data_IF_045610050043
#
_entry.id   IF_045610050043
#
_cell.length_a   1.000
_cell.length_b   1.000
_cell.length_c   1.000
_cell.angle_alpha   90.00
_cell.angle_beta   90.00
_cell.angle_gamma   90.00
#
_symmetry.space_group_name_H-M   'P 1'
#
loop_
_entity.id
_entity.type
_entity.pdbx_description
1 polymer ?
#
# COMPACT_ATOMS: atom_id res chain seq x y z
N UNK A 1 19.02 1.28 11.21
CA UNK A 1 17.34 2.13 11.42
C UNK A 1 16.54 0.85 10.87
N UNK A 2 15.54 0.08 11.69
CA UNK A 2 14.97 -1.01 11.21
C UNK A 2 13.24 -0.09 10.29
N UNK A 3 14.00 0.60 9.37
CA UNK A 3 12.76 0.75 8.54
C UNK A 3 11.70 -0.33 7.85
N UNK A 4 10.51 -0.67 8.30
CA UNK A 4 9.87 -1.03 8.11
C UNK A 4 8.83 -0.66 6.47
N UNK A 5 8.97 -1.54 5.87
CA UNK A 5 8.61 -1.44 3.95
C UNK A 5 7.31 -2.27 3.89
N UNK A 6 6.52 -1.45 3.37
CA UNK A 6 4.96 -2.24 3.04
C UNK A 6 4.76 -1.89 1.37
N UNK A 7 4.49 -2.81 0.73
CA UNK A 7 3.87 -3.25 -0.39
C UNK A 7 2.26 -3.43 -0.32
N UNK A 8 1.36 -2.42 -1.32
CA UNK A 8 0.10 -2.89 -0.91
C UNK A 8 -0.28 -3.20 -2.48
N UNK A 9 -0.67 -4.27 -2.89
CA UNK A 9 -1.48 -4.55 -4.37
C UNK A 9 -3.28 -4.07 -3.82
N UNK A 10 -3.65 -3.33 -5.12
CA UNK A 10 -5.24 -3.22 -4.23
C UNK A 10 -5.86 -3.09 -5.66
N UNK A 11 -7.21 -3.74 -5.51
CA UNK A 11 -7.98 -3.41 -7.18
C UNK A 11 -9.41 -2.89 -6.23
N UNK A 12 -10.57 -2.97 -6.73
CA UNK A 12 -11.83 -2.57 -5.74
C UNK A 12 -12.80 -3.99 -5.11
N UNK A 13 -11.68 -5.22 -5.47
CA UNK A 13 -12.15 -6.50 -4.88
C UNK A 13 -11.25 -6.97 -3.60
N UNK A 14 -10.18 -6.62 -3.61
CA UNK A 14 -9.15 -6.81 -2.61
C UNK A 14 -7.60 -5.95 -2.66
N UNK A 15 -7.18 -6.28 -1.71
CA UNK A 15 -6.18 -5.14 -1.12
C UNK A 15 -4.99 -6.55 -0.06
N UNK A 16 -3.98 -6.93 -1.45
CA UNK A 16 -3.17 -7.88 -0.35
C UNK A 16 -1.87 -6.45 0.16
N UNK A 17 -1.92 -6.34 1.25
CA UNK A 17 -0.49 -5.66 2.50
C UNK A 17 0.37 -6.97 2.57
N UNK A 18 1.78 -6.86 1.73
CA UNK A 18 2.75 -7.43 2.15
C UNK A 18 4.07 -6.44 2.85
N UNK A 19 4.26 -6.43 4.40
CA UNK A 19 5.27 -6.12 4.97
C UNK A 19 6.70 -6.40 4.64
N UNK A 20 7.42 -5.84 5.19
CA UNK A 20 8.62 -6.57 4.81
C UNK A 20 9.99 -5.97 5.51
N UNK A 21 10.82 -6.78 6.16
CA UNK A 21 11.88 -6.34 6.59
C UNK A 21 13.21 -6.62 6.03
N UNK A 22 14.41 -7.21 6.48
CA UNK A 22 15.61 -7.79 6.02
C UNK A 22 14.97 -9.44 6.26
N UNK A 23 14.53 -9.87 7.32
CA UNK A 23 14.81 -10.95 7.70
C UNK A 23 13.38 -11.57 7.93
N UNK A 24 12.21 -10.71 7.77
CA UNK A 24 10.64 -10.80 8.18
C UNK A 24 9.78 -10.71 6.67
N UNK A 25 9.15 -11.36 6.44
CA UNK A 25 7.53 -11.13 5.88
C UNK A 25 6.48 -11.47 5.63
N UNK A 26 5.92 -10.25 6.31
CA UNK A 26 4.08 -10.77 6.47
C UNK A 26 3.07 -10.36 5.43
N UNK A 27 2.32 -11.17 4.93
CA UNK A 27 1.29 -10.76 4.21
C UNK A 27 -0.01 -10.84 4.65
N UNK A 28 -1.09 -10.38 4.40
CA UNK A 28 -2.22 -10.05 4.94
C UNK A 28 -3.61 -9.70 3.68
N UNK A 29 -4.50 -10.18 3.64
CA UNK A 29 -5.33 -9.96 2.53
C UNK A 29 -6.76 -9.62 2.91
N UNK A 30 -7.37 -8.36 2.43
CA UNK A 30 -8.09 -7.65 3.11
C UNK A 30 -9.30 -7.38 2.05
N UNK A 31 -10.48 -7.96 1.67
CA UNK A 31 -11.31 -8.26 0.96
C UNK A 31 -12.34 -7.04 1.12
N UNK A 32 -12.72 -6.49 0.36
CA UNK A 32 -14.21 -5.35 0.14
C UNK A 32 -15.13 -6.07 0.36
N UNK A 33 -15.53 -5.51 1.51
CA UNK A 33 -16.86 -6.26 2.12
C UNK A 33 -17.50 -5.63 1.78
N UNK A 34 -18.92 -6.69 0.59
CA UNK A 34 -19.80 -6.49 -0.01
C UNK A 34 -21.01 -6.60 1.25
N UNK A 35 -21.57 -6.22 1.89
CA UNK A 35 -22.53 -6.54 3.09
C UNK A 35 -24.15 -5.98 2.00
N UNK A 36 -24.84 -6.98 2.17
CA UNK A 36 -26.12 -6.41 1.92
C UNK A 36 -26.98 -6.41 2.94
N UNK A 37 -26.58 -5.21 3.70
CA UNK A 37 -27.31 -4.24 4.66
C UNK A 37 -27.17 -2.73 4.50
N UNK A 38 -27.92 -2.44 3.61
CA UNK A 38 -28.42 -0.50 3.79
C UNK A 38 -27.25 0.21 4.17
N UNK A 39 -26.42 0.15 3.71
CA UNK A 39 -25.16 0.91 3.93
C UNK A 39 -24.64 1.27 2.42
N UNK A 40 -25.12 2.40 1.20
CA UNK A 40 -24.62 2.35 0.05
C UNK A 40 -22.88 2.48 -0.12
N UNK A 41 -22.99 1.73 -1.43
CA UNK A 41 -21.63 1.53 -2.02
C UNK A 41 -20.41 2.44 -1.51
N UNK A 42 -20.80 3.34 -1.38
CA UNK A 42 -19.56 4.42 -0.41
C UNK A 42 -19.43 4.35 0.52
N UNK A 43 -20.04 3.48 1.39
CA UNK A 43 -19.41 3.37 2.94
C UNK A 43 -18.69 2.06 2.86
N UNK A 44 -18.95 1.03 2.00
CA UNK A 44 -18.47 -0.38 1.60
C UNK A 44 -16.84 -0.16 1.69
N UNK A 45 -16.91 1.25 0.63
CA UNK A 45 -15.18 1.53 0.09
C UNK A 45 -14.41 2.44 1.63
N UNK A 46 -14.93 3.04 1.86
CA UNK A 46 -14.57 3.60 2.74
C UNK A 46 -14.01 2.64 4.33
N UNK A 47 -14.52 1.72 4.04
CA UNK A 47 -14.38 0.38 5.11
C UNK A 47 -13.36 -0.16 4.77
N UNK A 48 -13.08 -0.53 3.93
CA UNK A 48 -12.31 -1.27 3.06
C UNK A 48 -10.83 -0.49 3.31
N UNK A 49 -11.29 0.52 3.02
CA UNK A 49 -9.89 1.74 3.04
C UNK A 49 -9.72 2.17 4.42
N UNK A 50 -10.09 2.12 5.51
CA UNK A 50 -10.17 2.13 6.77
C UNK A 50 -8.96 1.22 7.16
N UNK A 51 -9.58 -0.48 7.10
CA UNK A 51 -9.08 -1.47 7.14
C UNK A 51 -7.68 -1.61 6.59
N UNK A 52 -7.40 -1.21 5.05
CA UNK A 52 -6.36 -1.03 4.65
C UNK A 52 -4.96 -0.47 5.20
N UNK A 53 -5.66 0.89 5.49
CA UNK A 53 -4.84 1.92 6.27
C UNK A 53 -4.46 1.27 7.88
N UNK A 54 -5.11 0.55 8.38
CA UNK A 54 -5.07 0.18 9.91
C UNK A 54 -3.78 -0.77 9.41
N UNK A 55 -3.95 -1.98 8.40
CA UNK A 55 -2.69 -2.62 8.30
C UNK A 55 -1.25 -2.20 8.15
N UNK A 56 -1.25 -1.00 7.72
CA UNK A 56 -0.61 -0.32 7.12
C UNK A 56 0.45 0.74 8.62
N UNK A 57 -0.35 0.74 9.62
CA UNK A 57 -0.10 1.33 10.98
C UNK A 57 1.72 0.73 11.29
N UNK A 58 2.23 1.83 11.26
CA UNK A 58 3.84 1.44 11.60
C UNK A 58 4.98 1.41 10.47
N UNK A 59 4.48 1.54 9.18
CA UNK A 59 5.62 1.81 8.08
C UNK A 59 5.66 2.80 8.35
N UNK A 60 6.89 2.94 7.40
CA UNK A 60 7.59 4.30 7.21
C UNK A 60 7.80 4.04 5.62
N UNK A 61 7.41 3.64 4.78
CA UNK A 61 7.43 3.66 3.05
C UNK A 61 6.27 2.35 2.72
N UNK A 62 5.60 3.11 2.10
CA UNK A 62 4.38 2.17 1.46
C UNK A 62 4.58 2.11 -0.52
N UNK A 63 4.82 1.40 -0.90
CA UNK A 63 4.59 1.26 -2.02
C UNK A 63 3.20 0.39 -2.85
N UNK A 64 2.53 1.85 -2.89
CA UNK A 64 0.92 0.94 -3.89
C UNK A 64 1.42 0.49 -5.43
N UNK A 65 0.25 -0.72 -5.51
CA UNK A 65 0.25 -1.35 -6.60
C UNK A 65 -1.28 -1.96 -6.76
N UNK A 66 -0.93 -1.77 -8.35
CA UNK A 66 -2.82 -2.54 -8.42
C UNK A 66 -3.20 -2.00 -9.78
N UNK A 67 -4.40 -2.77 -10.49
CA UNK A 67 -4.57 -2.22 -11.90
C UNK A 67 -5.52 -1.12 -11.47
N UNK A 68 -5.87 -0.11 -12.59
CA UNK A 68 -7.10 0.54 -12.91
C UNK A 68 -6.60 1.81 -11.75
N UNK A 69 -7.61 2.37 -11.82
CA UNK A 69 -7.17 3.56 -10.57
C UNK A 69 -7.87 3.51 -8.99
N UNK A 70 -8.03 2.27 -8.39
CA UNK A 70 -8.05 2.11 -6.93
C UNK A 70 -7.20 2.73 -5.95
N UNK A 71 -5.66 2.28 -6.93
CA UNK A 71 -4.53 2.87 -5.76
C UNK A 71 -4.55 4.64 -5.72
N UNK A 72 -4.93 5.21 -6.93
CA UNK A 72 -5.44 6.30 -6.60
C UNK A 72 -6.74 7.06 -5.73
N UNK A 73 -7.63 6.36 -5.57
CA UNK A 73 -8.62 6.55 -4.97
C UNK A 73 -8.23 5.99 -3.68
N UNK A 74 -7.41 5.07 -3.33
CA UNK A 74 -7.23 5.01 -1.74
C UNK A 74 -6.14 5.94 -1.24
N UNK A 75 -4.81 6.56 -1.80
CA UNK A 75 -4.33 7.26 -2.00
C UNK A 75 -5.01 8.67 -1.52
N UNK A 76 -5.96 9.51 -2.38
CA UNK A 76 -6.55 10.30 -2.06
C UNK A 76 -7.72 10.66 -0.82
N UNK A 77 -8.00 9.27 -0.60
CA UNK A 77 -9.01 8.74 0.74
C UNK A 77 -7.86 8.91 1.46
N UNK A 78 -6.41 8.63 1.74
CA UNK A 78 -5.56 8.48 2.83
C UNK A 78 -5.32 9.90 3.22
N UNK A 79 -5.26 11.04 1.89
CA UNK A 79 -5.09 12.35 2.17
C UNK A 79 -6.04 13.30 3.05
N UNK A 80 -7.47 12.55 2.87
CA UNK A 80 -8.80 12.91 3.50
C UNK A 80 -8.57 12.56 5.08
N UNK A 81 -8.62 10.92 4.89
CA UNK A 81 -9.36 10.69 6.44
C UNK A 81 -7.58 10.28 7.58
N UNK A 82 -6.17 9.60 6.72
CA UNK A 82 -5.35 9.37 7.35
C UNK A 82 -3.68 10.03 6.55
N UNK A 83 -3.51 10.83 7.25
CA UNK A 83 -2.50 12.00 6.74
C UNK A 83 -0.80 11.33 6.93
N UNK A 84 -0.98 9.94 7.96
CA UNK A 84 0.02 9.22 8.56
C UNK A 84 0.56 8.20 7.39
N UNK A 85 -0.89 8.06 6.88
CA UNK A 85 -0.62 6.79 5.65
C UNK A 85 -0.27 7.43 4.40
N UNK A 86 -0.91 8.61 4.02
CA UNK A 86 -1.15 9.39 3.17
C UNK A 86 1.00 9.59 2.84
N UNK A 87 1.31 10.57 3.68
CA UNK A 87 3.10 10.50 4.33
C UNK A 87 4.11 9.06 3.89
N UNK A 88 3.22 8.35 4.27
CA UNK A 88 4.32 6.80 4.03
C UNK A 88 4.12 6.33 3.08
N UNK A 89 3.04 6.93 1.58
CA UNK A 89 3.00 6.36 0.53
C UNK A 89 3.87 7.19 -0.15
N UNK A 90 4.91 6.58 -0.74
CA UNK A 90 6.38 7.31 -1.39
C UNK A 90 6.03 6.83 -3.26
N UNK A 91 5.22 6.15 -3.77
CA UNK A 91 4.58 5.92 -5.08
C UNK A 91 3.80 4.52 -5.25
N UNK A 92 2.97 4.71 -6.75
CA UNK A 92 2.15 3.88 -6.96
C UNK A 92 2.82 3.78 -8.42
N UNK A 93 2.69 2.24 -8.70
CA UNK A 93 2.87 1.66 -9.92
C UNK A 93 1.98 1.13 -10.37
N UNK A 94 1.66 0.74 -11.60
CA UNK A 94 0.31 -0.26 -12.27
C UNK A 94 1.20 -1.26 -12.47
N UNK A 95 -0.07 -2.32 -11.91
CA UNK A 95 0.73 -3.89 -12.30
C UNK A 95 -0.95 -4.64 -12.10
N UNK A 96 -0.79 -5.33 -13.32
CA UNK A 96 -2.05 -5.97 -13.37
C UNK A 96 -2.68 -7.21 -12.22
N UNK A 97 -2.25 -8.79 -12.00
CA UNK A 97 -1.87 -9.85 -11.32
C UNK A 97 -0.79 -10.52 -10.64
N UNK A 98 0.43 -9.28 -9.66
CA UNK A 98 1.54 -10.52 -9.24
C UNK A 98 0.94 -11.28 -8.19
N UNK A 99 1.66 -12.37 -7.69
CA UNK A 99 1.46 -12.85 -6.51
C UNK A 99 2.45 -12.21 -5.70
N UNK A 100 1.92 -13.00 -4.32
CA UNK A 100 2.82 -11.74 -3.35
C UNK A 100 4.31 -11.94 -3.44
N UNK A 101 4.94 -13.13 -3.43
CA UNK A 101 6.58 -13.35 -3.71
C UNK A 101 7.04 -12.00 -4.95
N UNK A 102 6.08 -11.82 -6.10
CA UNK A 102 6.22 -10.74 -7.03
C UNK A 102 6.54 -9.75 -6.64
N UNK A 103 5.55 -9.47 -5.11
CA UNK A 103 4.87 -8.02 -5.00
C UNK A 103 6.18 -7.71 -4.62
N UNK A 104 6.49 -8.64 -3.41
CA UNK A 104 7.91 -8.45 -2.15
C UNK A 104 9.57 -8.18 -2.85
N UNK A 105 9.35 -9.00 -4.41
CA UNK A 105 10.31 -8.66 -5.21
C UNK A 105 10.56 -7.38 -5.94
N UNK A 106 9.35 -6.53 -6.21
CA UNK A 106 8.70 -5.27 -6.97
C UNK A 106 9.50 -4.38 -6.16
N UNK A 107 8.67 -4.70 -4.80
CA UNK A 107 8.97 -3.95 -3.77
C UNK A 107 10.55 -3.48 -3.66
N UNK A 108 11.05 -4.63 -3.02
CA UNK A 108 12.76 -4.74 -2.40
C UNK A 108 13.77 -4.01 -3.74
N UNK A 109 13.43 -4.20 -4.89
CA UNK A 109 13.86 -3.52 -6.13
C UNK A 109 13.68 -2.06 -6.03
N UNK A 110 12.82 -1.70 -5.63
CA UNK A 110 11.61 0.04 -5.74
C UNK A 110 12.76 0.65 -4.88
N UNK A 111 12.48 -0.21 -3.66
CA UNK A 111 12.95 0.44 -2.43
C UNK A 111 14.74 0.46 -2.01
N UNK A 112 15.11 -0.52 -2.84
CA UNK A 112 17.07 -0.19 -3.33
C UNK A 112 17.09 0.81 -3.81
N UNK A 113 16.26 1.25 -4.58
CA UNK A 113 16.55 2.65 -5.77
C UNK A 113 16.12 3.58 -5.03
N UNK A 114 15.27 3.46 -4.31
CA UNK A 114 14.87 4.46 -3.70
C UNK A 114 15.75 5.07 -2.55
N UNK A 115 16.24 4.06 -1.54
CA UNK A 115 16.95 4.42 -0.98
C UNK A 115 18.49 5.09 -1.09
N UNK A 116 18.86 4.29 -2.64
CA UNK A 116 20.12 4.38 -3.21
C UNK A 116 20.44 6.31 -3.61
N UNK A 117 18.77 7.21 -4.20
CA UNK A 117 18.55 8.18 -4.27
C UNK A 117 18.24 9.02 -3.51
N UNK A 118 17.49 8.62 -2.17
CA UNK A 118 17.67 9.23 -1.23
C UNK A 118 18.54 9.88 -0.34
N UNK A 119 19.84 8.29 -0.21
CA UNK A 119 21.05 8.43 0.21
C UNK A 119 21.98 9.48 -0.80
N UNK A 120 22.00 9.90 -1.41
CA UNK A 120 22.82 11.35 -2.44
C UNK A 120 22.65 12.06 -2.29
N UNK A 121 22.89 13.08 -1.22
CA UNK A 121 23.19 14.73 -0.69
C UNK A 121 23.97 15.38 -2.01
N UNK A 122 24.39 14.78 -2.48
CA UNK A 122 25.62 15.29 -3.98
C UNK A 122 24.83 15.67 -5.05
N UNK A 123 23.80 16.25 -4.90
CA UNK A 123 23.70 16.98 -6.73
C UNK A 123 22.86 18.63 -5.63
N UNK A 124 23.59 19.17 -5.06
CA UNK A 124 23.44 20.69 -4.08
C UNK A 124 23.18 20.82 -3.11
#
# INVERSE_FOLDING_TARGET
MSTFHAVVWMDHQEAHVVMFDREHVEAQRIKSRSHHKHQGKAGDIAAFFTDVAHALKGTHEVLLTGPGIARNEFRDWCMAHQKTTATAIVDSIATDHPSDAQLVSLAKQYFKKFDAMAADPTQA
#
